data_IF_065067304943
#
_entry.id   IF_065067304943
#
_cell.length_a   1.000
_cell.length_b   1.000
_cell.length_c   1.000
_cell.angle_alpha   90.00
_cell.angle_beta   90.00
_cell.angle_gamma   90.00
#
_symmetry.space_group_name_H-M   'P 1'
#
loop_
_entity.id
_entity.type
_entity.pdbx_description
1 polymer ?
#
# COMPACT_ATOMS: atom_id res chain seq x y z
N UNK A 1 12.90 3.80 -4.50
CA UNK A 1 11.96 5.03 -4.77
C UNK A 1 11.55 5.44 -5.72
N UNK A 2 12.51 5.42 -7.37
CA UNK A 2 11.75 5.20 -8.19
C UNK A 2 10.63 4.78 -8.39
N UNK A 3 10.30 3.60 -8.46
CA UNK A 3 8.91 3.02 -9.01
C UNK A 3 7.73 3.25 -8.09
N UNK A 4 8.33 2.98 -6.94
CA UNK A 4 6.98 2.67 -5.73
C UNK A 4 6.89 4.14 -5.38
N UNK A 5 7.11 5.18 -5.39
CA UNK A 5 6.73 6.30 -5.64
C UNK A 5 6.64 7.64 -6.29
N UNK A 6 7.90 7.88 -7.10
CA UNK A 6 8.18 8.88 -8.15
C UNK A 6 7.41 8.53 -9.25
N UNK A 7 7.14 7.24 -9.77
CA UNK A 7 6.57 7.07 -10.89
C UNK A 7 4.69 7.67 -10.72
N UNK A 8 4.44 6.79 -9.46
CA UNK A 8 3.12 8.11 -9.32
C UNK A 8 3.05 9.01 -9.17
N UNK A 9 3.89 10.22 -8.63
CA UNK A 9 3.93 11.32 -8.59
C UNK A 9 3.90 11.95 -9.71
N UNK A 10 4.71 11.32 -10.51
CA UNK A 10 4.75 11.67 -12.77
C UNK A 10 3.81 11.07 -13.01
N UNK A 11 3.15 9.98 -12.83
CA UNK A 11 2.32 10.16 -13.23
C UNK A 11 1.10 11.03 -13.17
N UNK A 12 0.88 11.23 -11.66
CA UNK A 12 -0.98 11.69 -11.11
C UNK A 12 -0.17 13.51 -11.61
N UNK A 13 0.79 14.30 -11.39
CA UNK A 13 1.18 15.33 -12.36
C UNK A 13 0.77 15.57 -13.16
N UNK A 14 0.96 14.26 -14.20
CA UNK A 14 0.25 14.44 -15.86
C UNK A 14 -0.97 14.60 -15.82
N UNK A 15 -1.81 13.67 -14.78
CA UNK A 15 -3.17 13.48 -15.01
C UNK A 15 -4.05 14.73 -14.19
N UNK A 16 -3.95 15.73 -13.21
CA UNK A 16 -4.28 16.46 -12.62
C UNK A 16 -5.15 17.40 -13.03
N UNK A 17 -3.91 18.36 -14.00
CA UNK A 17 -5.10 19.26 -14.55
C UNK A 17 -6.03 19.00 -15.27
N UNK A 18 -6.22 17.53 -16.30
CA UNK A 18 -7.08 16.77 -16.59
C UNK A 18 -8.08 16.74 -15.75
N UNK A 19 -7.70 16.10 -15.04
CA UNK A 19 -9.19 16.06 -14.07
C UNK A 19 -9.65 16.94 -13.16
N UNK A 20 -8.92 18.04 -12.90
CA UNK A 20 -9.56 19.55 -12.21
C UNK A 20 -10.56 20.12 -13.55
N UNK A 21 -9.56 20.29 -14.97
CA UNK A 21 -10.79 21.11 -15.80
C UNK A 21 -11.72 20.32 -16.11
N UNK A 22 -12.06 18.86 -15.98
CA UNK A 22 -13.16 18.17 -16.03
C UNK A 22 -14.07 18.05 -14.76
N UNK A 23 -13.33 18.31 -13.30
CA UNK A 23 -14.14 18.62 -12.08
C UNK A 23 -14.85 17.08 -12.27
N UNK A 24 -13.90 15.97 -12.05
CA UNK A 24 -14.21 14.51 -12.31
C UNK A 24 -12.70 13.50 -12.86
N UNK A 25 -12.77 13.02 -11.68
CA UNK A 25 -11.52 12.18 -11.65
C UNK A 25 -11.62 10.80 -10.23
N UNK A 26 -10.42 10.08 -10.27
CA UNK A 26 -10.63 9.14 -9.28
C UNK A 26 -9.03 8.61 -9.16
N UNK A 27 -8.00 8.70 -8.16
CA UNK A 27 -6.86 8.19 -8.08
C UNK A 27 -6.82 7.38 -7.16
N UNK A 28 -6.49 6.08 -7.79
CA UNK A 28 -6.14 4.60 -7.21
C UNK A 28 -5.01 4.57 -6.94
N UNK A 29 -4.31 4.25 -5.83
CA UNK A 29 -3.01 4.18 -5.37
C UNK A 29 -2.77 2.86 -5.02
N UNK A 30 -2.09 2.43 -5.27
CA UNK A 30 -1.79 0.87 -4.26
C UNK A 30 -0.22 0.87 -3.84
N UNK A 31 -0.73 1.16 -2.30
CA UNK A 31 0.14 1.16 -1.17
C UNK A 31 0.61 -0.12 -0.90
N UNK A 32 0.53 -0.35 0.48
CA UNK A 32 0.75 -1.34 1.59
C UNK A 32 0.83 -1.34 2.80
N UNK A 33 0.43 -2.64 3.83
CA UNK A 33 0.69 -2.02 5.47
C UNK A 33 2.09 -1.47 5.26
N UNK A 34 3.18 -1.47 4.76
CA UNK A 34 3.84 -1.23 4.84
C UNK A 34 4.56 0.12 4.95
N UNK A 35 3.32 0.55 4.06
CA UNK A 35 3.19 2.26 4.09
C UNK A 35 2.47 3.08 5.47
N UNK A 36 2.48 2.04 6.51
CA UNK A 36 2.00 2.43 8.20
C UNK A 36 3.09 2.08 9.06
N UNK A 37 3.38 0.62 8.43
CA UNK A 37 4.07 -0.10 9.41
C UNK A 37 5.20 -0.26 8.91
N UNK A 38 6.66 -0.44 9.99
CA UNK A 38 8.10 -0.76 9.43
C UNK A 38 8.34 -2.44 10.17
N UNK A 39 9.10 -3.05 9.04
CA UNK A 39 9.44 -4.37 9.83
C UNK A 39 11.09 -4.71 9.47
N UNK A 40 11.05 -5.16 10.21
CA UNK A 40 13.03 -5.65 9.77
C UNK A 40 13.11 -5.88 8.16
N UNK A 41 14.49 -4.90 7.25
CA UNK A 41 14.54 -5.48 6.32
C UNK A 41 13.91 -5.06 5.30
N UNK A 42 12.92 -4.44 6.06
CA UNK A 42 11.93 -3.47 4.74
C UNK A 42 11.96 -2.24 4.74
N UNK A 43 13.40 -1.00 5.01
CA UNK A 43 13.05 -0.05 5.26
C UNK A 43 13.19 1.36 4.01
N UNK A 44 13.69 0.33 3.04
CA UNK A 44 13.70 1.09 1.49
C UNK A 44 12.01 1.09 1.25
N UNK A 45 11.60 -0.06 1.56
CA UNK A 45 9.95 -0.55 0.48
C UNK A 45 9.40 0.79 1.52
N UNK A 46 9.34 0.59 3.20
CA UNK A 46 8.44 1.03 3.61
C UNK A 46 8.58 2.60 3.76
N UNK A 47 9.85 3.23 3.52
CA UNK A 47 9.98 4.33 3.13
C UNK A 47 9.11 5.03 2.21
N UNK A 48 9.03 4.24 0.73
CA UNK A 48 8.75 4.88 -0.48
C UNK A 48 6.89 4.64 -0.40
N UNK A 49 6.82 3.57 0.59
CA UNK A 49 4.80 3.26 1.05
C UNK A 49 4.29 4.70 1.77
N UNK A 50 5.26 4.63 2.97
CA UNK A 50 4.87 6.23 3.21
C UNK A 50 4.73 7.20 2.93
N UNK A 51 5.37 7.16 1.89
CA UNK A 51 5.77 8.88 1.44
C UNK A 51 4.61 8.54 -0.03
N UNK A 52 3.83 7.68 -0.10
CA UNK A 52 2.77 7.55 -1.31
C UNK A 52 1.60 7.87 -0.44
N UNK A 53 1.56 7.95 1.24
CA UNK A 53 0.55 8.18 2.28
C UNK A 53 0.45 9.73 2.41
N UNK A 54 1.86 10.44 2.48
CA UNK A 54 1.87 11.85 2.91
C UNK A 54 1.51 12.60 1.70
N UNK A 55 2.21 12.32 0.49
CA UNK A 55 1.88 12.71 -0.78
C UNK A 55 0.03 12.57 -1.21
N UNK A 56 -0.29 11.70 -0.64
CA UNK A 56 -1.72 11.61 -1.90
C UNK A 56 -2.68 11.89 -0.27
N UNK A 57 -2.52 11.99 0.65
CA UNK A 57 -3.18 12.59 1.64
C UNK A 57 -3.17 13.76 1.59
N UNK A 58 -2.22 15.08 1.21
CA UNK A 58 -2.35 16.03 0.95
C UNK A 58 -3.17 16.59 -0.26
N UNK A 59 -2.97 15.50 -1.12
CA UNK A 59 -3.26 15.89 -2.65
C UNK A 59 -4.66 15.93 -2.85
N UNK A 60 -5.55 14.83 -1.65
CA UNK A 60 -6.85 14.44 -1.43
C UNK A 60 -7.52 15.70 -0.67
N UNK A 61 -6.62 17.05 0.16
CA UNK A 61 -7.44 17.61 0.63
C UNK A 61 -7.20 18.96 -0.06
N UNK A 62 -6.21 19.03 -1.17
CA UNK A 62 -6.26 19.88 -2.18
C UNK A 62 -7.17 19.92 -3.31
N UNK A 63 -7.36 18.51 -3.33
CA UNK A 63 -8.50 18.43 -4.85
C UNK A 63 -9.81 18.44 -4.15
N UNK A 64 -10.04 18.76 -2.90
CA UNK A 64 -11.84 17.84 -2.39
C UNK A 64 -12.55 18.82 -3.22
N UNK A 65 -12.20 20.40 -3.40
CA UNK A 65 -12.82 21.05 -4.19
C UNK A 65 -13.68 20.73 -5.61
N UNK A 66 -12.89 19.90 -6.24
CA UNK A 66 -12.85 19.68 -8.27
C UNK A 66 -13.02 18.38 -8.00
N UNK A 67 -14.22 17.84 -7.34
CA UNK A 67 -14.40 16.57 -7.23
C UNK A 67 -14.07 15.45 -7.47
N UNK A 68 -12.42 15.54 -6.95
CA UNK A 68 -11.55 14.37 -7.47
C UNK A 68 -11.39 13.48 -6.09
N UNK A 69 -11.59 11.91 -6.33
CA UNK A 69 -11.30 11.00 -5.13
C UNK A 69 -9.59 10.66 -5.02
N UNK A 70 -9.48 10.42 -4.16
CA UNK A 70 -8.41 9.64 -4.05
C UNK A 70 -8.62 8.86 -2.97
N UNK A 71 -7.88 7.35 -3.34
CA UNK A 71 -8.29 5.82 -2.75
C UNK A 71 -6.74 5.94 -2.77
N UNK A 72 -6.08 5.26 -1.30
CA UNK A 72 -4.82 4.53 -0.91
C UNK A 72 -5.29 3.13 -0.42
N UNK A 73 -4.94 2.16 -1.52
CA UNK A 73 -4.92 0.82 -1.38
C UNK A 73 -3.94 0.31 -0.06
N UNK A 74 -4.79 -0.13 0.83
CA UNK A 74 -3.77 -1.17 1.41
C UNK A 74 -3.40 -2.24 1.97
N UNK A 75 -2.98 -3.21 0.72
CA UNK A 75 -2.83 -4.70 0.90
C UNK A 75 -2.23 -5.00 1.86
N UNK A 76 -2.14 -6.36 2.31
CA UNK A 76 -1.68 -7.16 3.26
C UNK A 76 -1.07 -7.86 2.32
N UNK A 77 -1.10 -9.07 2.92
CA UNK A 77 -0.50 -10.51 1.93
C UNK A 77 -1.42 -11.00 1.24
N UNK A 78 -1.00 -11.02 -0.41
CA UNK A 78 -1.59 -11.07 -1.44
C UNK A 78 -1.25 -12.56 -1.73
N UNK A 79 -1.82 -13.59 -2.46
CA UNK A 79 -1.37 -15.13 -3.50
C UNK A 79 -0.81 -14.36 -4.63
N UNK A 80 0.44 -13.96 -4.63
CA UNK A 80 0.86 -13.43 -6.21
C UNK A 80 2.18 -14.26 -6.17
N UNK A 81 2.96 -14.12 -8.19
CA UNK A 81 4.55 -14.68 -7.94
C UNK A 81 5.05 -13.55 -7.40
N UNK A 82 4.93 -12.36 -6.91
CA UNK A 82 6.00 -11.60 -6.72
C UNK A 82 7.39 -11.81 -5.74
N UNK A 83 7.31 -12.98 -4.75
CA UNK A 83 8.23 -13.49 -4.50
C UNK A 83 9.11 -13.98 -5.02
N UNK A 84 8.82 -14.91 -5.75
CA UNK A 84 9.91 -15.33 -7.39
C UNK A 84 10.44 -14.70 -7.91
N UNK A 85 10.18 -13.16 -7.83
CA UNK A 85 11.13 -12.36 -8.52
C UNK A 85 11.30 -11.07 -7.68
N UNK A 86 11.19 -11.15 -6.37
CA UNK A 86 11.82 -10.53 -5.79
C UNK A 86 13.55 -10.72 -5.81
N UNK A 87 14.22 -9.29 -5.56
CA UNK A 87 15.64 -9.55 -5.70
C UNK A 87 16.47 -9.77 -4.53
N UNK A 88 17.29 -10.68 -4.55
CA UNK A 88 17.97 -10.88 -3.12
C UNK A 88 19.19 -9.73 -3.39
N UNK A 89 20.23 -9.30 -2.54
CA UNK A 89 20.87 -8.64 -2.18
C UNK A 89 22.37 -8.97 -3.36
N UNK A 90 22.29 -9.72 -3.82
CA UNK A 90 22.96 -10.43 -5.17
C UNK A 90 22.45 -9.87 -6.48
N UNK A 91 21.00 -9.20 -6.46
CA UNK A 91 20.69 -9.28 -7.55
C UNK A 91 19.75 -10.16 -8.45
N UNK A 92 20.00 -11.25 -7.77
CA UNK A 92 19.13 -12.43 -8.05
C UNK A 92 17.93 -12.91 -7.95
N UNK A 93 16.50 -13.10 -8.41
CA UNK A 93 15.38 -13.77 -8.24
C UNK A 93 15.38 -14.67 -6.78
N UNK A 94 14.65 -14.39 -5.67
CA UNK A 94 14.37 -15.21 -4.48
C UNK A 94 14.18 -16.71 -4.80
N UNK A 95 13.59 -16.87 -6.00
CA UNK A 95 13.18 -18.34 -6.53
C UNK A 95 12.31 -18.97 -5.72
N UNK A 96 12.11 -18.20 -4.48
CA UNK A 96 11.57 -19.13 -3.53
C UNK A 96 10.00 -18.55 -3.26
N UNK A 97 8.72 -19.03 -3.49
CA UNK A 97 7.85 -18.61 -2.63
C UNK A 97 8.00 -17.91 -0.93
N UNK A 98 7.17 -16.83 -0.76
CA UNK A 98 6.98 -16.47 0.85
C UNK A 98 6.18 -17.46 1.02
N UNK A 99 6.44 -17.59 2.52
CA UNK A 99 5.02 -18.57 3.23
C UNK A 99 3.65 -17.74 3.27
N UNK A 100 4.15 -16.63 3.82
CA UNK A 100 3.17 -15.13 4.36
C UNK A 100 2.22 -14.72 3.04
N UNK A 101 3.20 -14.88 1.82
CA UNK A 101 2.56 -14.79 0.13
C UNK A 101 1.46 -15.82 -0.34
N UNK A 102 2.43 -17.49 0.29
CA UNK A 102 1.11 -18.24 -0.25
C UNK A 102 -0.10 -18.29 0.41
N UNK A 103 0.12 -17.78 1.69
CA UNK A 103 -0.74 -17.98 2.86
C UNK A 103 -1.73 -16.44 2.57
N UNK A 104 -1.25 -16.03 1.95
CA UNK A 104 -1.97 -14.51 1.63
C UNK A 104 -3.51 -14.64 1.21
N UNK A 105 -4.19 -13.15 0.98
CA UNK A 105 -5.49 -13.57 0.23
C UNK A 105 -5.33 -13.61 -1.35
N UNK A 106 -6.32 -14.50 -1.78
CA UNK A 106 -6.56 -15.72 -3.05
C UNK A 106 -6.75 -13.94 -3.97
N UNK A 107 -5.86 -13.66 -4.99
CA UNK A 107 -5.91 -12.79 -6.46
C UNK A 107 -7.69 -12.07 -6.63
N UNK A 108 -8.59 -12.98 -7.29
CA UNK A 108 -9.63 -12.97 -7.38
C UNK A 108 -10.32 -11.91 -5.75
N UNK A 109 -10.33 -12.53 -4.62
CA UNK A 109 -10.86 -12.07 -3.67
C UNK A 109 -10.21 -10.95 -3.56
N UNK A 110 -8.91 -10.91 -3.38
CA UNK A 110 -8.19 -8.96 -3.33
C UNK A 110 -8.91 -8.16 -4.43
N UNK A 111 -9.01 -8.60 -5.78
CA UNK A 111 -9.89 -7.63 -6.71
C UNK A 111 -10.93 -7.12 -6.56
N UNK A 112 -11.86 -8.03 -6.04
CA UNK A 112 -13.27 -8.30 -5.69
C UNK A 112 -13.20 -6.74 -4.14
N UNK A 113 -12.66 -7.28 -3.43
CA UNK A 113 -12.78 -5.66 -2.25
C UNK A 113 -11.94 -4.45 -2.47
N UNK A 114 -11.23 -4.63 -3.66
CA UNK A 114 -10.28 -3.41 -4.43
C UNK A 114 -12.01 -3.03 -5.10
N UNK A 115 -12.12 -3.98 -6.07
CA UNK A 115 -13.50 -3.02 -6.89
C UNK A 115 -14.65 -2.64 -6.07
N UNK A 116 -14.66 -3.04 -4.82
CA UNK A 116 -16.21 -2.51 -3.98
C UNK A 116 -14.93 -1.37 -3.30
N UNK A 117 -13.99 -1.26 -2.84
CA UNK A 117 -13.19 0.22 -2.23
C UNK A 117 -13.64 1.31 -3.30
N UNK A 118 -13.55 0.92 -4.52
CA UNK A 118 -13.35 2.10 -5.32
C UNK A 118 -14.85 2.66 -5.24
N UNK A 119 -15.65 1.58 -6.00
CA UNK A 119 -17.15 2.06 -6.12
C UNK A 119 -17.49 2.81 -5.00
N UNK A 120 -17.03 2.25 -3.59
CA UNK A 120 -17.77 3.28 -2.39
C UNK A 120 -16.78 4.15 -2.74
N UNK A 121 -15.59 4.83 -3.53
CA UNK A 121 -14.65 5.38 -3.23
C UNK A 121 -13.94 5.86 -1.26
N UNK A 122 -13.59 4.82 -1.22
CA UNK A 122 -13.39 4.57 0.46
C UNK A 122 -11.68 5.13 0.02
N UNK A 123 -11.36 6.01 1.36
CA UNK A 123 -10.19 6.92 1.14
C UNK A 123 -8.84 5.84 1.57
N UNK A 124 -9.16 5.21 2.55
CA UNK A 124 -7.89 4.04 2.57
C UNK A 124 -8.43 2.72 3.17
N UNK A 125 -8.91 2.11 2.21
CA UNK A 125 -9.31 0.76 2.36
C UNK A 125 -8.27 -0.57 2.46
N UNK A 126 -7.72 -1.50 3.85
CA UNK A 126 -7.29 -2.70 4.00
C UNK A 126 -8.01 -3.69 3.05
N UNK A 127 -7.10 -3.88 2.17
CA UNK A 127 -7.29 -5.17 1.52
C UNK A 127 -6.12 -6.34 2.03
N UNK A 128 -7.22 -7.88 2.23
CA UNK A 128 -6.62 -8.47 3.15
C UNK A 128 -7.51 -9.65 3.80
N UNK A 129 -7.17 -10.39 4.23
CA UNK A 129 -7.66 -11.39 5.25
C UNK A 129 -7.85 -10.50 6.74
N UNK A 130 -8.78 -10.89 7.64
CA UNK A 130 -8.64 -10.29 8.93
C UNK A 130 -7.65 -11.38 9.38
N UNK A 131 -6.19 -10.49 10.17
CA UNK A 131 -4.62 -11.50 9.92
C UNK A 131 -3.88 -10.30 11.33
N UNK A 132 -2.97 -10.98 11.69
CA UNK A 132 -2.04 -9.90 12.05
C UNK A 132 -1.69 -8.57 11.79
N UNK A 133 -1.25 -8.40 10.36
CA UNK A 133 -1.27 -7.24 10.06
C UNK A 133 -2.21 -6.58 10.11
N UNK A 134 -3.64 -6.39 10.25
CA UNK A 134 -4.60 -5.91 10.57
C UNK A 134 -4.85 -5.16 11.75
N UNK A 135 -4.42 -6.37 12.52
CA UNK A 135 -3.93 -6.13 14.20
C UNK A 135 -2.78 -4.90 14.18
N UNK A 136 -1.33 -5.32 13.68
CA UNK A 136 -0.62 -3.98 13.45
C UNK A 136 -0.76 -3.34 13.14
N UNK A 137 -1.83 -2.77 12.33
CA UNK A 137 -2.73 -1.37 11.87
C UNK A 137 -2.72 -0.34 12.88
N UNK A 138 -3.92 -1.37 13.47
CA UNK A 138 -4.70 -0.99 14.63
C UNK A 138 -3.27 -0.24 16.05
N UNK A 139 -2.49 -1.33 15.93
CA UNK A 139 -1.55 -0.83 17.16
C UNK A 139 -0.19 0.27 16.88
N UNK A 140 -0.46 0.38 16.03
CA UNK A 140 0.55 1.70 15.40
C UNK A 140 -0.06 2.69 15.68
N UNK A 141 -1.45 2.67 15.52
CA UNK A 141 -2.08 4.18 15.52
C UNK A 141 -2.41 4.18 16.83
N UNK A 142 -3.07 3.63 17.93
CA UNK A 142 -3.55 3.23 18.77
C UNK A 142 -2.83 3.36 20.65
N UNK A 143 -1.54 2.10 20.09
CA UNK A 143 -0.40 1.63 20.76
C UNK A 143 1.20 1.66 20.43
N UNK A 144 1.73 2.81 19.75
CA UNK A 144 2.50 2.94 19.56
C UNK A 144 3.92 2.48 19.93
N UNK A 145 3.64 2.66 21.23
CA UNK A 145 4.48 1.47 22.09
C UNK A 145 4.38 0.11 22.09
N UNK A 146 3.56 -0.40 22.07
CA UNK A 146 3.22 -1.42 22.26
C UNK A 146 3.65 -2.45 20.94
N UNK A 147 3.34 -1.24 19.64
CA UNK A 147 4.00 -1.59 18.24
C UNK A 147 5.65 -2.12 18.11
N UNK A 148 6.45 -1.13 19.03
CA UNK A 148 7.81 -0.87 18.62
C UNK A 148 8.13 -1.98 19.50
N UNK A 149 7.58 -2.75 20.61
CA UNK A 149 8.70 -3.98 21.09
C UNK A 149 8.28 -5.01 20.49
N UNK A 150 7.15 -5.17 19.48
CA UNK A 150 6.74 -6.36 18.81
C UNK A 150 7.40 -6.07 17.36
N UNK A 151 7.54 -5.24 16.87
CA UNK A 151 8.15 -5.19 15.29
C UNK A 151 9.33 -5.76 15.09
N UNK A 152 10.65 -5.60 16.15
CA UNK A 152 11.53 -6.51 16.16
C UNK A 152 11.16 -8.22 15.62
N UNK A 153 10.36 -8.74 16.17
CA UNK A 153 9.65 -10.46 16.20
C UNK A 153 9.15 -10.51 14.68
N UNK A 154 8.74 -9.39 13.60
CA UNK A 154 7.94 -9.66 12.42
C UNK A 154 9.20 -9.62 11.64
N UNK A 155 9.91 -10.74 11.37
CA UNK A 155 11.06 -10.78 10.78
C UNK A 155 10.10 -11.78 8.98
N UNK A 156 10.62 -10.94 8.19
CA UNK A 156 9.30 -11.92 7.28
C UNK A 156 10.01 -13.20 6.92
N UNK A 157 9.30 -14.37 6.75
CA UNK A 157 9.45 -15.57 6.20
C UNK A 157 9.59 -15.58 4.99
#
# INVERSE_FOLDING_TARGET
MEVDYFSYVVLTRALLPHFIARKAGHFVITSSVMGKIGTPMRSAYAAAKHALHGFFDCLRAEVAADNIKVTILTPGYIRTNISLYALTNNAYGLGKPSENIENGLPTDRAAKQILKAIKKGSFEPYIGRFSGERIALWLTRLAPGVFTRIAPKLIPK
#
